data_IF_118549912872
#
_entry.id   IF_118549912872
#
_cell.length_a   1.000
_cell.length_b   1.000
_cell.length_c   1.000
_cell.angle_alpha   90.00
_cell.angle_beta   90.00
_cell.angle_gamma   90.00
#
_symmetry.space_group_name_H-M   'P 1'
#
loop_
_entity.id
_entity.type
_entity.pdbx_description
1 polymer ?
#
# COMPACT_ATOMS: atom_id res chain seq x y z
N UNK A 1 -28.21 8.23 -3.84
CA UNK A 1 -26.62 7.95 -3.81
C UNK A 1 -25.90 9.56 -4.60
N UNK A 2 -24.93 9.95 -3.54
CA UNK A 2 -24.24 11.19 -3.68
C UNK A 2 -22.88 10.93 -4.42
N UNK A 3 -22.44 11.60 -5.47
CA UNK A 3 -20.78 11.44 -5.97
C UNK A 3 -20.20 11.62 -5.33
N UNK A 4 -19.86 12.19 -4.05
CA UNK A 4 -19.27 12.52 -2.61
C UNK A 4 -19.11 11.66 -2.14
N UNK A 5 -19.98 10.45 -1.88
CA UNK A 5 -19.84 9.26 -1.29
C UNK A 5 -19.35 8.26 -1.83
N UNK A 6 -19.75 8.38 -3.30
CA UNK A 6 -19.18 7.54 -4.09
C UNK A 6 -17.11 7.41 -4.57
N UNK A 7 -17.06 9.28 -4.52
CA UNK A 7 -15.56 9.14 -4.56
C UNK A 7 -14.85 8.92 -3.60
N UNK A 8 -15.56 9.06 -2.50
CA UNK A 8 -15.18 9.06 -0.80
C UNK A 8 -14.57 7.42 -0.85
N UNK A 9 -15.43 6.53 -0.86
CA UNK A 9 -15.36 5.19 -1.19
C UNK A 9 -14.17 4.66 -1.81
N UNK A 10 -14.31 5.37 -3.04
CA UNK A 10 -12.92 4.97 -4.33
C UNK A 10 -11.57 5.48 -3.35
N UNK A 11 -11.48 7.14 -3.04
CA UNK A 11 -10.71 7.28 -2.65
C UNK A 11 -9.93 6.13 -0.90
N UNK A 12 -11.17 5.76 -0.53
CA UNK A 12 -10.24 4.89 0.79
C UNK A 12 -9.86 3.84 0.13
N UNK A 13 -10.53 3.15 -1.12
CA UNK A 13 -9.59 2.13 -1.76
C UNK A 13 -8.94 2.03 -2.47
N UNK A 14 -8.19 3.52 -3.00
CA UNK A 14 -7.12 3.62 -3.71
C UNK A 14 -5.71 3.74 -2.19
N UNK A 15 -6.25 4.26 -1.29
CA UNK A 15 -5.13 4.78 -0.09
C UNK A 15 -4.91 3.14 0.91
N UNK A 16 -5.86 2.62 0.97
CA UNK A 16 -5.42 1.24 1.59
C UNK A 16 -4.36 0.26 0.38
N UNK A 17 -4.85 0.75 -0.90
CA UNK A 17 -3.72 -0.43 -1.81
C UNK A 17 -2.28 0.34 -1.79
N UNK A 18 -2.28 1.66 -1.93
CA UNK A 18 -0.98 2.43 -1.87
C UNK A 18 -0.67 2.26 -0.23
N UNK A 19 -1.16 1.89 0.74
CA UNK A 19 -0.50 1.42 2.03
C UNK A 19 0.08 -0.33 1.68
N UNK A 20 -0.53 -0.68 1.48
CA UNK A 20 -0.50 -2.10 0.75
C UNK A 20 0.80 -1.98 0.42
N UNK A 21 0.91 -1.71 -0.64
CA UNK A 21 1.93 -1.32 -1.75
C UNK A 21 2.95 -0.80 -0.90
N UNK A 22 2.85 0.16 -0.20
CA UNK A 22 4.29 0.33 0.42
C UNK A 22 4.88 -0.70 1.52
N UNK A 23 4.23 -1.01 2.18
CA UNK A 23 3.81 -2.47 3.08
C UNK A 23 5.10 -3.54 2.74
N UNK A 24 4.61 -3.58 1.32
CA UNK A 24 4.99 -4.84 0.54
C UNK A 24 6.44 -4.69 -0.15
N UNK A 25 6.79 -3.37 -0.60
CA UNK A 25 8.09 -2.64 -0.74
C UNK A 25 9.01 -3.08 0.16
N UNK A 26 8.65 -2.30 1.74
CA UNK A 26 9.32 -2.33 2.94
C UNK A 26 9.78 -4.04 3.13
N UNK A 27 9.23 -4.84 2.97
CA UNK A 27 9.05 -5.85 3.12
C UNK A 27 9.99 -6.67 2.39
N UNK A 28 9.65 -6.38 1.14
CA UNK A 28 11.15 -6.41 0.43
C UNK A 28 12.44 -6.54 0.67
N UNK A 29 12.34 -4.76 0.63
CA UNK A 29 14.02 -4.70 1.02
C UNK A 29 15.10 -4.70 1.98
N UNK A 30 13.58 -5.43 3.11
CA UNK A 30 14.44 -5.61 4.23
C UNK A 30 14.64 -7.21 4.18
N UNK A 31 14.02 -8.31 3.19
CA UNK A 31 14.57 -9.50 2.83
C UNK A 31 15.61 -9.32 2.25
N UNK A 32 15.86 -8.51 1.20
CA UNK A 32 16.86 -7.97 0.27
C UNK A 32 18.06 -7.70 0.90
N UNK A 33 18.12 -7.13 1.87
CA UNK A 33 19.16 -6.39 2.90
C UNK A 33 19.64 -7.61 3.59
N UNK A 34 18.38 -8.36 4.52
CA UNK A 34 18.61 -9.33 5.10
C UNK A 34 19.68 -10.46 4.65
N UNK A 35 19.08 -10.67 3.42
CA UNK A 35 19.96 -11.86 2.73
C UNK A 35 21.44 -11.57 1.83
N UNK A 36 21.54 -10.62 1.86
CA UNK A 36 22.63 -8.99 0.99
C UNK A 36 23.54 -9.42 2.54
N UNK A 37 23.59 -9.49 3.58
CA UNK A 37 24.36 -9.51 4.78
C UNK A 37 24.68 -10.42 5.71
N UNK A 38 24.93 -11.55 4.83
CA UNK A 38 25.22 -12.40 5.53
C UNK A 38 27.17 -12.49 5.18
#
# INVERSE_FOLDING_TARGET
MSLQHTFGELREQLAKRIIGQEKLVDRLLIALLADGHL
#
